data_IF_391544878295
#
_entry.id   IF_391544878295
#
_cell.length_a   1.000
_cell.length_b   1.000
_cell.length_c   1.000
_cell.angle_alpha   90.00
_cell.angle_beta   90.00
_cell.angle_gamma   90.00
#
_symmetry.space_group_name_H-M   'P 1'
#
loop_
_entity.id
_entity.type
_entity.pdbx_description
1 polymer ?
#
# COMPACT_ATOMS: atom_id res chain seq x y z
N UNK A 1 -3.17 -24.07 6.19
CA UNK A 1 -2.88 -23.17 7.12
C UNK A 1 -4.70 -23.38 7.95
N UNK A 2 -4.13 -23.05 9.42
CA UNK A 2 -5.21 -23.12 10.53
C UNK A 2 -6.14 -22.11 10.42
N UNK A 3 -7.28 -22.03 10.66
CA UNK A 3 -7.92 -20.39 10.51
C UNK A 3 -7.40 -19.32 12.14
N UNK A 4 -7.02 -19.93 12.83
CA UNK A 4 -6.29 -19.14 14.00
C UNK A 4 -5.11 -18.78 13.59
N UNK A 5 -4.46 -19.43 13.08
CA UNK A 5 -3.19 -18.90 12.83
C UNK A 5 -3.22 -17.72 11.21
N UNK A 6 -4.42 -17.89 10.92
CA UNK A 6 -4.47 -16.88 9.66
C UNK A 6 -4.90 -15.56 10.35
N UNK A 7 -5.71 -15.95 10.94
CA UNK A 7 -6.21 -14.00 12.00
C UNK A 7 -5.06 -13.67 13.14
N UNK A 8 -4.36 -14.46 13.37
CA UNK A 8 -3.36 -14.20 14.10
C UNK A 8 -2.18 -13.80 13.42
N UNK A 9 -1.56 -13.65 12.32
CA UNK A 9 -1.07 -13.27 11.29
C UNK A 9 -1.67 -12.41 10.67
N UNK A 10 -2.48 -11.95 10.07
CA UNK A 10 -3.23 -10.84 9.39
C UNK A 10 -3.28 -9.69 10.14
N UNK A 11 -3.49 -10.06 11.96
CA UNK A 11 -3.79 -8.89 12.84
C UNK A 11 -2.56 -8.22 12.74
N UNK A 12 -1.08 -9.20 13.02
CA UNK A 12 -0.07 -8.29 13.31
C UNK A 12 0.55 -7.31 11.52
N UNK A 13 0.23 -8.04 10.75
CA UNK A 13 0.17 -7.26 9.43
C UNK A 13 -0.36 -6.49 8.73
N UNK A 14 -2.04 -6.51 9.72
CA UNK A 14 -2.80 -5.36 9.49
C UNK A 14 -1.87 -3.77 10.61
N UNK A 15 -1.56 -4.56 11.73
CA UNK A 15 -1.07 -3.54 12.48
C UNK A 15 0.26 -2.85 12.33
N UNK A 16 0.90 -3.37 11.81
CA UNK A 16 2.17 -3.18 11.04
C UNK A 16 1.77 -2.18 9.59
N UNK A 17 0.91 -2.60 8.80
CA UNK A 17 0.90 -1.99 7.81
C UNK A 17 -0.28 -0.39 8.49
N UNK A 18 -0.57 -0.68 9.39
CA UNK A 18 -1.39 1.00 9.88
C UNK A 18 -0.99 1.64 10.58
N UNK A 19 0.16 1.64 10.95
CA UNK A 19 1.90 1.98 11.49
C UNK A 19 2.57 2.64 10.56
N UNK A 20 3.26 1.61 9.18
CA UNK A 20 4.21 2.22 8.72
C UNK A 20 3.38 2.40 7.17
N UNK A 21 2.16 2.72 6.95
CA UNK A 21 1.53 3.92 5.47
C UNK A 21 1.17 4.98 5.90
N UNK A 22 1.59 5.00 7.24
CA UNK A 22 1.19 6.84 7.65
C UNK A 22 3.10 7.38 8.00
N UNK A 23 3.87 6.73 7.56
CA UNK A 23 5.24 6.76 8.20
C UNK A 23 6.22 7.11 6.67
N UNK A 24 6.93 7.73 6.06
CA UNK A 24 7.69 7.29 4.96
C UNK A 24 8.96 6.36 5.06
N UNK A 25 8.55 5.28 5.51
CA UNK A 25 9.63 3.95 6.30
C UNK A 25 9.13 2.65 4.35
N UNK A 26 8.02 2.76 3.99
CA UNK A 26 7.74 1.60 2.91
C UNK A 26 6.91 0.61 3.62
N UNK A 27 5.50 1.13 3.53
CA UNK A 27 4.84 -0.01 4.06
C UNK A 27 4.84 -1.66 3.36
N UNK A 28 4.92 -1.65 2.01
CA UNK A 28 5.05 -2.95 1.19
C UNK A 28 6.38 -3.49 1.30
N UNK A 29 7.45 -3.08 1.43
CA UNK A 29 8.45 -3.76 2.36
C UNK A 29 8.44 -4.38 3.47
N UNK A 30 7.90 -3.44 4.61
CA UNK A 30 7.99 -4.13 5.82
C UNK A 30 6.73 -5.22 5.62
N UNK A 31 6.09 -5.35 5.36
CA UNK A 31 4.72 -6.19 5.00
C UNK A 31 5.13 -7.07 4.33
N UNK A 32 5.74 -7.27 3.10
CA UNK A 32 6.50 -8.18 2.15
C UNK A 32 7.21 -9.25 3.53
N UNK A 33 8.77 -8.80 3.89
CA UNK A 33 9.26 -8.90 4.52
C UNK A 33 8.63 -10.12 6.09
N UNK A 34 7.62 -8.76 6.43
CA UNK A 34 6.91 -9.82 7.76
C UNK A 34 6.25 -11.29 6.96
N UNK A 35 5.61 -11.14 5.94
CA UNK A 35 5.09 -12.09 5.46
C UNK A 35 5.89 -13.03 5.19
N UNK A 36 7.33 -13.28 4.24
CA UNK A 36 8.01 -14.08 4.66
C UNK A 36 8.94 -14.62 6.10
N UNK A 37 8.79 -13.83 7.25
CA UNK A 37 9.44 -14.01 8.36
C UNK A 37 8.01 -15.07 8.61
N UNK A 38 6.98 -15.33 9.10
CA UNK A 38 5.59 -15.58 9.68
C UNK A 38 6.03 -16.79 8.47
N UNK A 39 6.24 -17.09 8.13
CA UNK A 39 6.41 -18.33 6.97
C UNK A 39 4.31 -18.14 6.19
N UNK A 40 3.92 -16.93 5.93
CA UNK A 40 2.33 -16.70 5.57
C UNK A 40 2.90 -17.24 4.17
N UNK A 41 2.75 -18.45 4.01
CA UNK A 41 2.39 -18.56 1.96
C UNK A 41 1.02 -19.26 1.94
N UNK A 42 0.13 -18.19 1.06
CA UNK A 42 -1.22 -18.70 0.63
C UNK A 42 -1.42 -18.60 -0.74
N UNK A 43 -0.37 -18.83 -1.28
CA UNK A 43 -0.04 -18.78 -2.61
C UNK A 43 -0.56 -16.99 -3.21
N UNK A 44 0.43 -17.25 -4.55
CA UNK A 44 0.60 -15.58 -5.14
C UNK A 44 -0.75 -14.90 -4.80
N UNK A 45 -1.46 -14.80 -5.49
CA UNK A 45 -3.02 -14.70 -6.04
C UNK A 45 -3.76 -14.00 -4.17
N UNK A 46 -3.56 -15.14 -3.32
CA UNK A 46 -4.17 -14.95 -2.00
C UNK A 46 -3.38 -13.62 -1.29
N UNK A 47 -2.21 -13.77 -1.93
CA UNK A 47 -1.21 -12.38 -0.92
C UNK A 47 -1.60 -11.26 -1.66
N UNK A 48 -1.46 -11.11 -2.57
CA UNK A 48 -1.96 -10.02 -3.65
C UNK A 48 -3.10 -9.34 -2.99
N UNK A 49 -4.25 -9.94 -3.07
CA UNK A 49 -5.38 -10.10 -2.52
C UNK A 49 -5.07 -9.15 -0.96
N UNK A 50 -4.47 -10.11 0.07
CA UNK A 50 -4.39 -9.96 1.49
C UNK A 50 -3.77 -8.44 1.42
N UNK A 51 -2.66 -7.76 0.45
CA UNK A 51 -1.68 -6.59 0.41
C UNK A 51 -2.84 -5.52 -0.05
N UNK A 52 -4.13 -5.77 -0.80
CA UNK A 52 -4.73 -4.47 -1.38
C UNK A 52 -5.63 -4.13 -0.31
N UNK A 53 -5.95 -5.66 0.20
CA UNK A 53 -7.21 -5.53 1.01
C UNK A 53 -6.44 -4.70 2.83
N UNK A 54 -5.27 -4.50 2.90
CA UNK A 54 -4.50 -4.66 4.08
C UNK A 54 -4.31 -2.60 3.89
N UNK A 55 -3.90 -2.12 2.75
CA UNK A 55 -4.24 -0.97 2.02
C UNK A 55 -5.55 -0.60 1.59
N UNK A 56 -6.54 -1.19 1.62
CA UNK A 56 -7.65 -0.64 1.78
C UNK A 56 -7.80 0.03 3.37
N UNK A 57 -8.26 -0.93 3.87
CA UNK A 57 -7.67 -0.55 5.59
C UNK A 57 -7.40 0.79 5.73
N UNK A 58 -6.24 1.03 5.07
CA UNK A 58 -5.87 2.23 5.55
C UNK A 58 -6.53 3.28 4.92
N UNK A 59 -6.18 3.52 3.25
CA UNK A 59 -7.07 4.46 2.77
C UNK A 59 -8.42 4.50 3.54
N UNK A 60 -9.04 3.61 4.30
CA UNK A 60 -10.77 3.94 5.03
C UNK A 60 -10.36 4.74 5.80
N UNK A 61 -9.01 4.37 6.88
CA UNK A 61 -8.80 4.99 7.86
C UNK A 61 -8.27 6.29 7.48
N UNK A 62 -7.76 6.97 6.25
CA UNK A 62 -8.05 8.21 5.77
C UNK A 62 -9.25 8.94 6.00
N UNK A 63 -10.31 8.03 4.83
CA UNK A 63 -11.19 8.51 4.41
C UNK A 63 -11.91 9.30 5.20
N UNK A 64 -12.00 8.11 6.63
CA UNK A 64 -12.70 8.49 7.83
C UNK A 64 -12.44 9.81 8.54
N UNK A 65 -11.14 9.76 8.64
CA UNK A 65 -10.37 10.90 9.72
C UNK A 65 -10.44 12.21 8.92
N UNK A 66 -10.20 12.38 7.34
CA UNK A 66 -10.52 13.29 6.40
C UNK A 66 -11.55 13.71 5.90
N UNK A 67 -12.57 13.18 6.79
CA UNK A 67 -14.39 12.65 5.54
C UNK A 67 -14.75 14.59 5.29
N UNK A 68 -14.11 15.55 6.19
CA UNK A 68 -14.88 16.79 6.69
C UNK A 68 -13.99 17.51 5.48
N UNK A 69 -12.63 17.66 5.39
CA UNK A 69 -11.72 18.18 4.33
C UNK A 69 -11.95 17.42 2.70
N UNK A 70 -12.57 16.07 2.67
CA UNK A 70 -13.01 15.75 1.35
C UNK A 70 -14.19 16.09 0.76
N UNK A 71 -15.03 16.45 1.91
CA UNK A 71 -16.26 16.52 1.35
C UNK A 71 -16.20 18.81 1.14
N UNK A 72 -14.92 19.56 1.61
CA UNK A 72 -14.58 20.21 1.40
C UNK A 72 -14.23 20.85 0.08
N UNK A 73 -13.39 19.57 -0.73
CA UNK A 73 -12.99 19.51 -2.06
C UNK A 73 -14.04 20.02 -3.23
N UNK A 74 -15.39 20.00 -2.95
CA UNK A 74 -16.51 19.65 -3.56
C UNK A 74 -17.31 20.53 -3.45
N UNK A 75 -16.57 22.01 -2.52
CA UNK A 75 -17.24 22.92 -1.94
C UNK A 75 -16.38 24.34 -3.48
N UNK A 76 -17.13 24.94 -3.80
CA UNK A 76 -17.02 26.30 -4.40
C UNK A 76 -16.16 27.28 -3.49
N UNK A 77 -14.99 27.80 -4.45
CA UNK A 77 -14.10 27.21 -5.35
C UNK A 77 -13.08 26.56 -5.08
N UNK A 78 -13.66 25.11 -6.51
CA UNK A 78 -13.14 23.71 -7.10
C UNK A 78 -11.47 24.14 -6.80
N UNK A 79 -10.71 25.40 -6.62
CA UNK A 79 -9.44 25.45 -6.89
C UNK A 79 -8.43 24.38 -5.84
N UNK A 80 -8.84 23.83 -4.95
CA UNK A 80 -7.85 22.82 -4.64
C UNK A 80 -8.08 21.58 -5.23
N UNK A 81 -9.71 20.84 -5.92
CA UNK A 81 -9.80 20.21 -6.07
C UNK A 81 -8.88 19.95 -7.21
N UNK A 82 -8.97 20.79 -8.16
CA UNK A 82 -8.37 20.50 -9.81
C UNK A 82 -6.80 20.78 -9.30
N UNK A 83 -6.41 21.45 -8.45
CA UNK A 83 -4.73 20.79 -7.95
C UNK A 83 -4.66 20.05 -7.59
N UNK A 84 -5.41 18.91 -6.91
CA UNK A 84 -5.17 17.60 -6.68
C UNK A 84 -5.26 16.72 -7.68
N UNK A 85 -6.23 16.81 -9.12
CA UNK A 85 -6.26 16.02 -10.18
C UNK A 85 -4.86 16.47 -10.47
N UNK A 86 -4.65 17.91 -10.74
CA UNK A 86 -3.33 18.18 -12.12
C UNK A 86 -2.12 17.53 -10.98
N UNK A 87 -1.78 17.45 -9.52
CA UNK A 87 -0.91 17.11 -9.13
C UNK A 87 -1.01 15.35 -9.40
N UNK A 88 -2.15 14.27 -9.19
CA UNK A 88 -2.17 13.27 -9.32
C UNK A 88 -1.83 12.62 -10.67
N UNK A 89 -1.92 13.38 -12.00
CA UNK A 89 -1.86 12.94 -13.41
C UNK A 89 -0.17 12.50 -13.51
N UNK A 90 0.69 13.20 -13.56
CA UNK A 90 2.01 13.16 -13.68
C UNK A 90 2.16 11.96 -12.95
N UNK A 91 2.20 11.37 -11.56
CA UNK A 91 2.08 10.21 -11.03
C UNK A 91 1.38 9.24 -11.57
N UNK A 92 0.37 9.45 -11.96
CA UNK A 92 -0.24 8.00 -13.04
C UNK A 92 -0.18 8.01 -14.08
N UNK A 93 0.61 8.51 -15.06
CA UNK A 93 1.23 8.56 -16.44
C UNK A 93 2.87 8.11 -16.37
N UNK A 94 3.39 8.82 -14.90
CA UNK A 94 4.51 8.06 -15.18
C UNK A 94 4.14 6.39 -14.80
N UNK A 95 3.39 6.04 -13.70
CA UNK A 95 2.80 4.61 -13.42
C UNK A 95 2.48 3.61 -14.34
N UNK A 96 1.66 4.60 -15.31
CA UNK A 96 1.34 3.57 -16.42
C UNK A 96 2.19 3.48 -17.65
N UNK A 97 3.71 4.93 -17.66
CA UNK A 97 4.31 3.83 -18.55
C UNK A 97 5.78 2.85 -18.03
N UNK A 98 6.00 3.31 -16.98
CA UNK A 98 6.78 2.30 -16.04
C UNK A 98 6.48 1.22 -15.36
N UNK A 99 5.26 0.66 -15.07
CA UNK A 99 5.10 -0.33 -15.02
C UNK A 99 5.56 -1.60 -15.02
N UNK A 100 5.85 -1.95 -16.36
CA UNK A 100 5.88 -3.04 -16.41
C UNK A 100 7.87 -3.14 -16.06
N UNK A 101 8.58 -2.18 -16.28
CA UNK A 101 9.95 -1.80 -15.39
C UNK A 101 10.14 -2.01 -14.11
N UNK A 102 8.93 -1.16 -13.55
CA UNK A 102 9.39 -1.64 -11.64
C UNK A 102 8.65 -2.97 -11.40
N UNK A 103 8.23 -3.87 -12.19
CA UNK A 103 7.32 -4.84 -11.67
C UNK A 103 8.75 -5.73 -12.31
N UNK A 104 9.29 -5.99 -13.29
CA UNK A 104 10.64 -6.54 -13.29
C UNK A 104 12.05 -6.72 -12.58
N UNK A 105 12.11 -5.31 -11.99
CA UNK A 105 12.96 -5.21 -11.06
C UNK A 105 12.46 -5.48 -9.62
N UNK A 106 11.10 -5.22 -9.12
CA UNK A 106 10.41 -6.29 -8.20
C UNK A 106 10.29 -7.73 -8.02
N UNK A 107 10.53 -7.94 -8.91
CA UNK A 107 10.11 -10.12 -9.69
C UNK A 107 11.44 -10.70 -9.62
N UNK A 108 12.45 -9.72 -9.19
CA UNK A 108 13.60 -10.53 -9.53
C UNK A 108 14.08 -10.88 -8.03
N UNK A 109 15.30 -11.95 -8.44
CA UNK A 109 15.72 -12.40 -7.22
C UNK A 109 16.20 -11.37 -6.25
N UNK A 110 16.45 -10.23 -6.37
CA UNK A 110 17.13 -9.41 -5.60
C UNK A 110 15.72 -8.27 -5.30
N UNK A 111 14.53 -8.45 -5.33
CA UNK A 111 13.29 -7.74 -5.64
C UNK A 111 13.16 -7.10 -4.40
N UNK A 112 13.70 -8.14 -2.93
CA UNK A 112 13.79 -8.16 -1.59
C UNK A 112 15.11 -6.97 -1.23
N UNK A 113 16.04 -7.05 -1.95
CA UNK A 113 16.95 -6.61 -1.79
C UNK A 113 16.91 -4.90 -2.08
N UNK A 114 15.71 -4.76 -3.23
CA UNK A 114 15.97 -3.37 -3.36
C UNK A 114 14.74 -2.86 -2.70
N UNK A 115 13.66 -3.80 -2.60
CA UNK A 115 12.60 -2.93 -1.50
C UNK A 115 13.26 -2.32 -0.09
N UNK A 116 14.49 -2.98 -0.08
CA UNK A 116 14.89 -3.35 1.53
C UNK A 116 15.61 -1.83 1.47
N UNK A 117 16.88 -1.51 0.64
CA UNK A 117 17.26 -0.60 0.48
C UNK A 117 16.70 0.78 -0.06
N UNK A 118 16.27 0.58 -1.27
CA UNK A 118 15.38 1.93 -1.99
C UNK A 118 14.14 2.56 -1.18
N UNK A 119 14.08 2.15 -0.14
CA UNK A 119 12.61 2.26 0.99
C UNK A 119 12.37 2.17 2.16
N UNK A 120 13.47 1.46 3.03
CA UNK A 120 13.81 1.92 4.35
C UNK A 120 14.57 2.90 4.62
#
# INVERSE_FOLDING_TARGET
MGLWEAIWKSSILGVVQGLTEFLPVSSSGHLTLLQRVLGFDMGDGTMTLINIMMHLGTLIAVIVVFWRDILDLFKKPFKTLLMLIVATIPAGVIGLIFSDQIDMRFSGEDGILYLSVCFA
#
